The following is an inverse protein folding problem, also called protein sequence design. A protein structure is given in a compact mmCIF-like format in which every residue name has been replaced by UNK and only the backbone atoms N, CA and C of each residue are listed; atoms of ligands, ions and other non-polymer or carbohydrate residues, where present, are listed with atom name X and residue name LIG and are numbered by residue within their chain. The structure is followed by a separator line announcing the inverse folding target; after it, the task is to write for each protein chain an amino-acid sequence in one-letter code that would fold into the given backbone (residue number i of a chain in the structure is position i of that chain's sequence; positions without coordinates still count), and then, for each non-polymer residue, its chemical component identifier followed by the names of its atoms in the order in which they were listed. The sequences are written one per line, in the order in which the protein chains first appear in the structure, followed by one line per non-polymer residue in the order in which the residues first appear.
data_IF_137476021025
#
_entry.id   IF_137476021025
#
_cell.length_a   1.000
_cell.length_b   1.000
_cell.length_c   1.000
_cell.angle_alpha   90.00
_cell.angle_beta   90.00
_cell.angle_gamma   90.00
#
_symmetry.space_group_name_H-M   'P 1'
#
loop_
_entity.id
_entity.type
_entity.pdbx_description
1 polymer ?
#
# COMPACT_ATOMS: atom_id res chain seq x y z
N UNK A 1 15.17 1.57 26.74
CA UNK A 1 14.53 1.02 25.70
C UNK A 1 13.36 2.25 24.95
N UNK A 2 13.14 2.66 23.50
CA UNK A 2 12.11 3.59 23.39
C UNK A 2 10.54 2.42 22.74
N UNK A 3 9.76 2.17 23.31
CA UNK A 3 8.57 1.51 23.02
C UNK A 3 8.20 1.46 21.59
N UNK A 4 8.57 0.38 20.98
CA UNK A 4 7.78 0.66 19.40
C UNK A 4 6.73 0.44 19.04
N UNK A 5 5.77 0.30 19.75
CA UNK A 5 4.13 0.30 19.80
C UNK A 5 3.62 1.75 19.97
N UNK A 6 4.17 2.70 20.62
CA UNK A 6 3.80 3.70 20.64
C UNK A 6 3.70 5.10 19.75
N UNK A 7 3.69 5.14 18.34
CA UNK A 7 3.34 6.06 17.69
C UNK A 7 2.46 7.26 18.23
N UNK A 8 2.47 8.33 18.19
CA UNK A 8 1.72 9.32 18.44
C UNK A 8 0.71 9.33 16.90
N UNK A 9 -0.19 10.01 17.32
CA UNK A 9 -1.19 9.81 16.27
C UNK A 9 -0.71 10.15 14.98
N UNK A 10 -1.14 9.17 13.71
CA UNK A 10 -0.75 9.40 12.21
C UNK A 10 0.89 8.98 11.64
N UNK A 11 1.51 8.31 12.66
CA UNK A 11 2.66 7.83 12.68
C UNK A 11 2.91 5.91 12.56
N UNK A 12 2.58 5.54 11.62
CA UNK A 12 3.46 4.06 11.23
C UNK A 12 3.87 3.26 12.32
N UNK A 13 4.05 2.12 13.27
CA UNK A 13 4.70 2.07 14.09
C UNK A 13 5.96 1.20 13.11
N UNK A 14 7.20 1.09 13.95
CA UNK A 14 8.29 0.13 13.58
C UNK A 14 8.02 -1.33 13.38
N UNK A 15 6.93 -1.70 14.36
CA UNK A 15 7.01 -3.28 14.66
C UNK A 15 5.09 -3.49 14.05
N UNK A 16 5.19 -4.21 13.40
CA UNK A 16 3.54 -4.71 13.32
C UNK A 16 3.40 -6.33 13.84
N UNK A 17 2.41 -5.79 14.96
CA UNK A 17 1.92 -7.33 15.75
C UNK A 17 1.00 -8.19 14.76
N UNK A 18 1.37 -9.27 14.47
CA UNK A 18 0.55 -10.43 14.30
C UNK A 18 -0.40 -10.04 13.16
N UNK A 19 0.60 -9.60 11.88
CA UNK A 19 -0.14 -9.29 10.53
C UNK A 19 0.35 -9.84 9.26
N UNK A 20 1.77 -10.23 9.69
CA UNK A 20 2.36 -10.35 8.20
C UNK A 20 1.92 -11.97 7.72
N UNK A 21 1.61 -12.61 8.15
CA UNK A 21 0.07 -13.95 7.32
C UNK A 21 -0.47 -13.89 6.54
N UNK A 22 -1.59 -12.55 6.60
CA UNK A 22 -2.71 -11.81 6.57
C UNK A 22 -2.30 -10.86 5.48
N UNK A 23 -1.16 -10.45 5.76
CA UNK A 23 -0.44 -9.33 4.82
C UNK A 23 -0.01 -10.34 3.50
N UNK A 24 0.98 -11.19 3.97
CA UNK A 24 1.34 -11.81 2.51
C UNK A 24 0.49 -12.82 1.91
N UNK A 25 -0.96 -13.34 2.58
CA UNK A 25 -1.91 -13.86 1.94
C UNK A 25 -2.29 -13.14 0.88
N UNK A 26 -2.80 -12.12 1.36
CA UNK A 26 -3.59 -10.71 0.65
C UNK A 26 -2.47 -10.55 -0.62
N UNK A 27 -1.01 -10.22 -0.12
CA UNK A 27 -0.32 -9.87 -1.45
C UNK A 27 0.02 -11.08 -2.75
N UNK A 28 -0.38 -12.00 -2.36
CA UNK A 28 -0.11 -13.48 -2.97
C UNK A 28 -1.39 -13.31 -3.55
N UNK A 29 -2.31 -13.05 -3.26
CA UNK A 29 -3.98 -13.10 -3.72
C UNK A 29 -4.10 -12.10 -4.56
N UNK A 30 -3.63 -10.61 -4.69
CA UNK A 30 -3.64 -9.66 -5.56
C UNK A 30 -2.78 -10.32 -6.68
N UNK A 31 -1.78 -10.82 -6.60
CA UNK A 31 -0.94 -11.01 -7.86
C UNK A 31 -1.34 -12.14 -8.39
N UNK A 32 -2.19 -12.75 -8.08
CA UNK A 32 -2.37 -13.84 -8.76
C UNK A 32 -3.79 -13.79 -9.89
N UNK A 33 -3.03 -14.34 -11.13
CA UNK A 33 -3.80 -13.79 -12.91
C UNK A 33 -5.27 -13.61 -12.85
N UNK A 34 -5.75 -14.96 -12.27
CA UNK A 34 -7.16 -15.22 -12.11
C UNK A 34 -7.90 -14.34 -10.58
N UNK A 35 -7.79 -13.70 -10.41
CA UNK A 35 -8.03 -13.40 -9.12
C UNK A 35 -9.17 -12.42 -9.10
N UNK A 36 -10.46 -12.50 -8.06
CA UNK A 36 -11.57 -12.08 -7.75
C UNK A 36 -11.06 -10.47 -6.95
N UNK A 37 -10.02 -10.56 -6.23
CA UNK A 37 -9.38 -9.83 -5.52
C UNK A 37 -9.16 -8.13 -6.24
N UNK A 38 -9.68 -8.07 -7.00
CA UNK A 38 -10.02 -6.73 -8.03
C UNK A 38 -9.82 -5.43 -6.73
N UNK A 39 -10.93 -5.86 -6.26
CA UNK A 39 -11.34 -4.60 -5.33
C UNK A 39 -11.52 -5.29 -3.77
N UNK A 40 -10.84 -5.02 -2.89
CA UNK A 40 -10.09 -5.78 -1.54
C UNK A 40 -11.15 -4.27 -0.31
N UNK A 41 -11.78 -4.01 0.20
CA UNK A 41 -12.46 -3.19 1.51
C UNK A 41 -11.60 -3.74 2.74
N UNK A 42 -10.80 -3.06 3.10
CA UNK A 42 -10.56 -2.90 4.79
C UNK A 42 -10.94 -2.18 5.33
N UNK A 43 -12.03 -2.73 6.79
CA UNK A 43 -12.27 -2.28 7.88
C UNK A 43 -12.54 -2.65 9.01
N UNK A 44 -13.36 -1.79 9.91
CA UNK A 44 -12.27 -1.92 11.39
C UNK A 44 -12.93 -1.13 12.11
N UNK A 45 -12.88 -0.76 13.46
CA UNK A 45 -12.76 0.31 14.51
C UNK A 45 -12.02 1.47 13.99
N UNK A 46 -11.81 2.79 14.32
CA UNK A 46 -10.58 3.94 14.36
C UNK A 46 -9.45 3.40 15.38
N UNK A 47 -8.36 3.52 15.10
CA UNK A 47 -7.19 3.31 15.23
C UNK A 47 -6.95 1.91 15.42
N UNK A 48 -7.29 0.84 15.15
CA UNK A 48 -6.44 -0.70 14.35
C UNK A 48 -5.68 -0.92 13.67
N UNK A 49 -5.00 0.34 13.02
CA UNK A 49 -3.73 0.23 12.41
C UNK A 49 -4.88 -0.27 10.58
N UNK A 50 -5.77 0.34 10.45
CA UNK A 50 -6.47 -0.09 8.83
C UNK A 50 -4.87 0.13 8.11
N UNK A 51 -4.77 1.77 7.77
CA UNK A 51 -4.12 2.43 7.08
C UNK A 51 -2.83 2.18 7.03
N UNK A 52 -2.37 1.84 8.29
CA UNK A 52 -1.00 1.14 8.43
C UNK A 52 -0.88 -0.34 7.90
N UNK A 53 -1.61 -1.52 8.08
CA UNK A 53 -1.92 -2.29 7.48
C UNK A 53 -1.77 -2.13 5.65
N UNK A 54 -2.46 -1.16 5.02
CA UNK A 54 -2.75 -0.99 3.62
C UNK A 54 -1.20 -0.75 3.28
N UNK A 55 -0.93 0.90 3.79
CA UNK A 55 0.43 1.18 3.63
C UNK A 55 1.24 -0.40 3.67
N UNK A 56 1.70 -0.83 4.57
CA UNK A 56 2.24 -2.52 4.84
C UNK A 56 2.49 -3.48 3.36
N UNK A 57 0.84 -3.67 3.13
CA UNK A 57 0.99 -4.24 1.81
C UNK A 57 0.65 -3.54 0.16
N UNK A 58 0.67 -2.24 0.55
CA UNK A 58 1.58 -1.39 -0.74
C UNK A 58 2.73 -1.72 -0.86
N UNK A 59 3.62 -1.65 0.06
CA UNK A 59 4.93 -2.01 0.53
C UNK A 59 5.67 -3.34 -0.25
N UNK A 60 5.03 -4.22 -0.22
CA UNK A 60 5.21 -5.18 -0.81
C UNK A 60 5.04 -5.61 -1.86
N UNK A 61 4.06 -4.70 -2.42
CA UNK A 61 3.54 -4.55 -3.66
C UNK A 61 4.50 -4.14 -4.33
N UNK A 62 5.07 -2.89 -4.26
CA UNK A 62 6.26 -2.31 -4.40
C UNK A 62 7.03 -2.63 -5.08
N UNK A 63 7.57 -3.70 -4.29
CA UNK A 63 8.55 -4.39 -4.17
C UNK A 63 8.90 -5.09 -6.06
N UNK A 64 7.64 -5.26 -6.11
CA UNK A 64 7.96 -5.76 -7.83
C UNK A 64 8.03 -4.67 -8.92
N UNK A 65 8.59 -5.08 -9.47
CA UNK A 65 8.98 -3.73 -10.48
C UNK A 65 7.66 -3.75 -11.65
N UNK A 66 7.13 -5.04 -11.74
CA UNK A 66 5.98 -5.47 -12.98
C UNK A 66 4.42 -4.39 -11.94
N UNK A 67 4.28 -4.29 -10.96
CA UNK A 67 3.12 -3.30 -10.58
C UNK A 67 3.67 -1.55 -10.16
N UNK A 68 2.23 -0.86 -10.47
CA UNK A 68 2.73 0.34 -10.30
C UNK A 68 1.48 0.51 -8.78
N UNK A 69 2.12 0.85 -7.63
CA UNK A 69 1.64 1.07 -6.31
C UNK A 69 1.10 2.83 -6.28
N UNK A 70 -0.22 2.77 -5.76
CA UNK A 70 -0.37 4.57 -5.94
C UNK A 70 -1.32 4.68 -4.57
N UNK A 71 -0.47 5.49 -3.61
CA UNK A 71 -1.30 6.00 -2.34
C UNK A 71 -2.05 7.26 -2.95
N UNK A 72 -3.46 7.06 -3.16
CA UNK A 72 -4.58 7.95 -3.37
C UNK A 72 -5.60 8.27 -2.02
N UNK A 73 -5.26 9.88 -1.28
CA UNK A 73 -6.04 10.44 -0.87
C UNK A 73 -7.82 10.88 -1.62
N UNK A 74 -8.64 10.25 -0.55
CA UNK A 74 -9.86 11.09 -0.78
C UNK A 74 -10.09 12.15 -0.79
N UNK A 75 -10.60 12.92 -1.56
CA UNK A 75 -11.10 14.63 -1.68
C UNK A 75 -11.09 15.33 -3.00
N UNK A 76 -11.25 16.19 -3.38
CA UNK A 76 -11.65 16.95 -4.69
C UNK A 76 -10.33 16.58 -5.70
N UNK A 77 -11.29 16.14 -7.07
CA UNK A 77 -10.23 15.93 -8.07
C UNK A 77 -9.65 14.48 -8.25
N UNK A 78 -10.50 13.58 -7.22
CA UNK A 78 -9.21 12.25 -7.47
C UNK A 78 -9.14 11.58 -8.73
N UNK A 79 -9.66 11.31 -9.39
CA UNK A 79 -9.14 11.31 -11.16
C UNK A 79 -8.12 11.54 -11.60
N UNK A 80 -8.53 13.11 -11.28
CA UNK A 80 -7.04 14.01 -12.21
C UNK A 80 -5.76 13.25 -11.45
N UNK A 81 -6.07 13.45 -10.05
CA UNK A 81 -5.14 13.08 -9.21
C UNK A 81 -4.25 11.64 -9.52
N UNK A 82 -5.05 10.92 -9.69
CA UNK A 82 -4.77 9.24 -10.29
C UNK A 82 -4.34 9.34 -11.35
N UNK A 83 -4.33 9.90 -12.22
CA UNK A 83 -4.02 10.30 -13.47
C UNK A 83 -2.65 10.92 -13.75
N UNK A 84 -2.53 11.99 -12.87
CA UNK A 84 -1.06 12.41 -12.84
C UNK A 84 -0.03 11.28 -12.08
N UNK A 85 -0.26 10.89 -10.98
CA UNK A 85 0.38 9.58 -10.30
C UNK A 85 0.65 8.61 -11.04
N UNK A 86 -0.37 8.23 -11.62
CA UNK A 86 0.48 6.92 -12.27
C UNK A 86 1.03 7.20 -13.76
N UNK A 87 0.67 8.87 -14.24
CA UNK A 87 2.20 9.21 -15.04
C UNK A 87 3.60 9.51 -14.21
N UNK A 88 3.53 9.66 -13.38
CA UNK A 88 4.59 10.21 -12.72
C UNK A 88 5.67 9.15 -12.49
N UNK A 89 5.09 7.77 -12.01
CA UNK A 89 5.54 6.68 -11.36
C UNK A 89 5.69 5.73 -12.52
N UNK A 90 5.05 5.62 -13.91
CA UNK A 90 5.78 4.83 -15.09
C UNK A 90 6.56 5.77 -15.60
N UNK A 91 6.34 7.09 -15.94
CA UNK A 91 7.67 7.73 -16.26
C UNK A 91 9.19 7.03 -15.58
N UNK A 92 8.82 7.54 -13.73
CA UNK A 92 10.17 7.17 -13.24
C UNK A 92 10.70 5.93 -13.46
N UNK A 93 9.72 5.06 -13.28
CA UNK A 93 10.44 3.44 -13.84
C UNK A 93 10.88 2.99 -15.11
N UNK A 94 10.02 3.81 -16.09
CA UNK A 94 11.13 3.77 -17.21
C UNK A 94 12.16 4.50 -17.15
N UNK A 95 12.70 5.58 -16.94
CA UNK A 95 13.51 5.95 -16.71
C UNK A 95 14.81 5.35 -15.95
N UNK A 96 14.71 4.66 -14.85
CA UNK A 96 15.85 3.60 -14.42
C UNK A 96 16.07 2.28 -14.99
N UNK A 97 15.12 2.02 -15.87
CA UNK A 97 15.40 0.74 -17.16
C UNK A 97 16.54 1.02 -17.75
N UNK A 98 16.56 2.60 -18.45
CA UNK A 98 17.43 3.49 -19.32
C UNK A 98 18.63 3.92 -18.74
N UNK A 99 18.67 3.56 -17.90
CA UNK A 99 19.64 4.46 -16.59
C UNK A 99 20.51 3.27 -16.08
#
# INVERSE_FOLDING_TARGET
MKNPFNPSFGIQPTVLLDREEVQSKLVKDIKALDTPYRTTLIYGNRGVGKTVFMNSVGKQIDQDPTWITIHLIIGDNMVGRLAEMIYQQSTNKIKKVFD
#
